data_IF_269268251323
#
_entry.id   IF_269268251323
#
_cell.length_a   1.000
_cell.length_b   1.000
_cell.length_c   1.000
_cell.angle_alpha   90.00
_cell.angle_beta   90.00
_cell.angle_gamma   90.00
#
_symmetry.space_group_name_H-M   'P 1'
#
loop_
_entity.id
_entity.type
_entity.pdbx_description
1 polymer ?
#
# COMPACT_ATOMS: atom_id res chain seq x y z
N UNK A 1 -12.65 0.09 -9.35
CA UNK A 1 -11.67 0.65 -9.54
C UNK A 1 -10.64 -0.65 -10.24
N UNK A 2 -10.88 -2.16 -10.16
CA UNK A 2 -9.88 -2.93 -10.25
C UNK A 2 -9.74 -3.22 -11.73
N UNK A 3 -11.05 -2.97 -12.55
CA UNK A 3 -11.09 -3.00 -14.03
C UNK A 3 -11.17 -2.03 -14.51
N UNK A 4 -9.81 -0.71 -13.96
CA UNK A 4 -9.83 0.73 -15.24
C UNK A 4 -9.00 0.59 -16.10
N UNK A 5 -8.09 -0.29 -16.17
CA UNK A 5 -7.32 -0.92 -17.53
C UNK A 5 -8.63 -1.16 -18.67
N UNK A 6 -9.64 -1.44 -18.25
CA UNK A 6 -10.69 -2.18 -19.24
C UNK A 6 -11.76 -0.91 -19.84
N UNK A 7 -11.82 0.01 -19.07
CA UNK A 7 -12.53 1.09 -19.29
C UNK A 7 -12.14 1.96 -18.17
N UNK A 8 -11.56 2.98 -18.21
CA UNK A 8 -11.05 4.01 -17.15
C UNK A 8 -12.17 4.74 -16.01
N UNK A 9 -12.94 5.36 -16.78
CA UNK A 9 -14.14 6.06 -16.96
C UNK A 9 -15.46 5.46 -16.25
N UNK A 10 -15.47 4.09 -16.72
CA UNK A 10 -16.64 3.15 -16.68
C UNK A 10 -16.66 3.34 -15.24
N UNK A 11 -15.10 2.50 -15.08
CA UNK A 11 -14.79 1.19 -13.85
C UNK A 11 -14.91 3.07 -12.94
N UNK A 12 -14.67 3.92 -13.18
CA UNK A 12 -14.58 5.03 -12.34
C UNK A 12 -16.15 5.92 -11.52
N UNK A 13 -16.76 5.47 -12.55
CA UNK A 13 -18.41 5.56 -12.52
C UNK A 13 -18.76 4.81 -11.81
N UNK A 14 -18.84 3.70 -11.80
CA UNK A 14 -19.22 2.29 -10.93
C UNK A 14 -18.84 2.16 -9.53
N UNK A 15 -17.67 2.67 -9.65
CA UNK A 15 -16.90 3.02 -8.09
C UNK A 15 -17.53 3.52 -7.49
N UNK A 16 -17.91 5.07 -7.76
CA UNK A 16 -18.68 5.81 -7.12
C UNK A 16 -20.02 5.64 -6.82
N UNK A 17 -20.80 4.69 -7.54
CA UNK A 17 -22.59 4.36 -7.31
C UNK A 17 -22.23 3.21 -5.99
N UNK A 18 -20.91 2.22 -6.40
CA UNK A 18 -21.20 1.34 -5.54
C UNK A 18 -20.46 2.08 -3.74
N UNK A 19 -19.84 3.37 -3.88
CA UNK A 19 -19.75 3.90 -2.40
C UNK A 19 -20.77 5.07 -1.96
N UNK A 20 -21.78 5.54 -2.95
CA UNK A 20 -22.93 5.35 -2.19
C UNK A 20 -23.41 4.63 -0.84
N UNK A 21 -23.71 3.69 -0.92
CA UNK A 21 -24.26 2.92 0.40
C UNK A 21 -23.08 2.29 1.17
N UNK A 22 -21.95 2.64 0.78
CA UNK A 22 -20.54 2.48 1.42
C UNK A 22 -20.24 2.49 2.85
N UNK A 23 -18.76 2.17 3.48
CA UNK A 23 -18.53 2.55 4.80
C UNK A 23 -18.68 4.36 5.01
N UNK A 24 -19.25 4.58 6.09
CA UNK A 24 -19.70 6.01 6.84
C UNK A 24 -18.41 6.43 7.50
N UNK A 25 -17.74 5.13 7.88
CA UNK A 25 -16.55 5.35 9.07
C UNK A 25 -15.45 4.50 9.45
N UNK A 26 -14.75 4.55 10.37
CA UNK A 26 -13.76 3.38 10.72
C UNK A 26 -14.31 2.42 11.55
N UNK A 27 -15.82 2.88 11.90
CA UNK A 27 -16.27 1.57 12.47
C UNK A 27 -17.13 0.53 11.60
N UNK A 28 -17.03 0.97 10.59
CA UNK A 28 -17.59 0.68 9.32
C UNK A 28 -16.61 -1.07 9.02
N UNK A 29 -15.28 -0.65 9.10
CA UNK A 29 -14.35 -1.40 8.57
C UNK A 29 -14.33 -3.08 8.92
N UNK A 30 -14.32 -3.65 8.09
CA UNK A 30 -14.25 -5.44 7.64
C UNK A 30 -13.27 -5.88 7.95
N UNK A 31 -13.02 -6.23 9.54
CA UNK A 31 -11.54 -6.62 9.66
C UNK A 31 -11.84 -7.76 10.54
N UNK A 32 -10.88 -8.97 11.21
CA UNK A 32 -11.08 -9.94 11.97
C UNK A 32 -10.28 -9.61 13.14
N UNK A 33 -11.04 -10.28 14.02
CA UNK A 33 -10.56 -9.00 15.26
C UNK A 33 -9.86 -10.53 15.78
N UNK A 34 -8.80 -10.24 16.92
CA UNK A 34 -8.20 -11.47 17.36
C UNK A 34 -8.37 -10.95 18.92
N UNK A 35 -7.45 -12.21 20.06
CA UNK A 35 -7.82 -12.22 21.78
C UNK A 35 -6.63 -12.58 21.98
N UNK A 36 -6.70 -12.13 23.11
CA UNK A 36 -5.49 -12.89 24.11
C UNK A 36 -5.36 -14.40 24.42
N UNK A 37 -5.91 -15.16 23.60
CA UNK A 37 -6.06 -16.74 23.56
C UNK A 37 -5.73 -17.15 21.93
N UNK A 38 -6.10 -16.01 20.85
CA UNK A 38 -6.20 -16.40 19.12
C UNK A 38 -5.37 -15.22 19.31
N UNK A 39 -3.80 -15.14 19.11
CA UNK A 39 -2.99 -13.76 18.39
C UNK A 39 -2.97 -13.75 16.86
N UNK A 40 -3.32 -12.08 16.59
CA UNK A 40 -2.58 -12.00 15.51
C UNK A 40 -1.73 -12.84 14.79
N UNK A 41 -1.34 -13.45 13.91
CA UNK A 41 -0.69 -13.87 13.16
C UNK A 41 0.22 -12.98 12.57
N UNK A 42 0.93 -11.77 12.59
CA UNK A 42 1.76 -10.97 12.47
C UNK A 42 2.52 -11.24 13.53
N UNK A 43 1.83 -11.08 15.10
CA UNK A 43 2.33 -10.84 16.15
C UNK A 43 2.98 -12.44 16.41
N UNK A 44 2.12 -13.47 15.90
CA UNK A 44 2.92 -14.39 16.61
C UNK A 44 4.29 -15.48 15.32
N UNK A 45 3.87 -15.00 13.94
CA UNK A 45 4.77 -15.48 13.20
C UNK A 45 6.16 -14.40 12.61
N UNK A 46 5.99 -13.60 12.84
CA UNK A 46 6.68 -12.51 12.84
C UNK A 46 7.32 -11.21 13.30
N UNK A 47 6.41 -10.76 14.26
CA UNK A 47 6.99 -9.74 14.90
C UNK A 47 7.72 -10.24 16.43
N UNK A 48 7.05 -11.53 16.77
CA UNK A 48 8.00 -11.97 17.91
C UNK A 48 9.29 -12.35 17.35
N UNK A 49 9.57 -13.36 16.43
CA UNK A 49 10.98 -13.85 15.61
C UNK A 49 11.69 -12.29 15.65
N UNK A 50 10.94 -11.32 14.73
CA UNK A 50 12.08 -10.56 15.18
C UNK A 50 12.29 -9.67 16.15
N UNK A 51 11.91 -10.08 17.60
CA UNK A 51 11.82 -9.46 18.74
C UNK A 51 12.75 -9.90 19.41
N UNK A 52 13.42 -11.61 19.14
CA UNK A 52 13.95 -12.14 19.38
C UNK A 52 15.28 -12.53 19.10
N UNK A 53 15.42 -11.49 17.80
CA UNK A 53 16.43 -11.75 16.71
C UNK A 53 16.41 -12.79 15.87
N UNK A 54 15.48 -13.74 15.58
CA UNK A 54 15.50 -14.60 14.44
C UNK A 54 14.89 -14.43 13.31
N UNK A 55 14.72 -13.14 12.57
CA UNK A 55 14.45 -12.41 11.61
C UNK A 55 14.02 -11.74 11.19
N UNK A 56 13.35 -11.74 10.21
CA UNK A 56 13.74 -11.17 8.61
C UNK A 56 12.56 -10.54 7.88
N UNK A 57 11.70 -10.15 8.63
CA UNK A 57 10.72 -9.21 7.78
C UNK A 57 10.89 -7.93 8.23
N UNK A 58 11.27 -6.70 7.24
CA UNK A 58 11.24 -5.37 8.09
C UNK A 58 10.66 -4.41 6.35
N UNK A 59 10.49 -3.27 6.90
CA UNK A 59 9.73 -2.59 6.25
C UNK A 59 10.85 -2.25 4.62
N UNK A 60 10.31 -1.70 3.76
CA UNK A 60 10.80 -1.86 2.43
C UNK A 60 11.64 -0.18 2.54
N UNK A 61 12.46 0.07 1.66
CA UNK A 61 13.31 1.49 1.59
C UNK A 61 12.50 2.79 0.58
N UNK A 62 11.05 1.55 0.22
CA UNK A 62 10.25 2.22 -0.82
C UNK A 62 9.10 3.17 0.08
N UNK A 63 8.57 2.05 1.07
CA UNK A 63 7.56 2.46 2.31
C UNK A 63 8.28 3.70 3.28
N UNK A 64 9.24 3.22 3.38
CA UNK A 64 9.45 3.73 4.21
C UNK A 64 10.67 5.73 4.12
N UNK A 65 10.80 5.90 2.57
CA UNK A 65 11.17 6.70 1.60
C UNK A 65 9.64 7.51 1.56
N UNK A 66 8.47 7.19 1.52
CA UNK A 66 7.08 7.75 1.50
C UNK A 66 6.78 8.76 2.53
N UNK A 67 7.80 8.21 3.89
CA UNK A 67 7.14 8.54 4.96
C UNK A 67 8.27 9.25 5.88
N UNK A 68 9.43 9.12 5.75
CA UNK A 68 10.49 9.56 6.57
C UNK A 68 10.87 11.21 6.43
N UNK A 69 9.94 11.49 6.17
CA UNK A 69 10.50 13.37 6.04
C UNK A 69 11.62 13.40 5.21
N UNK A 70 12.08 12.74 4.31
CA UNK A 70 13.02 13.17 3.29
C UNK A 70 12.42 14.26 2.00
N UNK A 71 13.47 14.52 1.38
CA UNK A 71 12.97 15.36 -0.32
C UNK A 71 12.00 16.71 0.24
N UNK A 72 11.71 17.25 1.17
CA UNK A 72 11.15 18.12 1.54
C UNK A 72 9.59 18.01 1.90
N UNK A 73 9.51 16.34 2.16
CA UNK A 73 8.17 16.46 2.99
C UNK A 73 7.99 16.27 4.16
N UNK A 74 6.88 15.94 4.61
CA UNK A 74 6.95 15.91 6.72
C UNK A 74 7.04 15.04 6.86
N UNK A 75 7.57 14.91 8.23
CA UNK A 75 7.31 13.30 8.60
C UNK A 75 6.31 12.61 8.86
N UNK A 76 6.18 11.51 8.07
CA UNK A 76 4.30 11.37 8.52
C UNK A 76 4.04 10.34 9.77
N UNK A 77 3.37 10.83 10.75
CA UNK A 77 3.24 10.43 12.26
C UNK A 77 2.93 9.50 11.95
N UNK A 78 2.43 8.70 10.87
CA UNK A 78 2.07 6.99 11.43
C UNK A 78 3.07 6.18 11.17
N UNK A 79 4.49 6.90 10.76
CA UNK A 79 5.40 6.17 10.72
C UNK A 79 6.13 5.31 11.97
N UNK A 80 6.08 6.12 12.91
CA UNK A 80 6.48 5.60 14.81
C UNK A 80 5.84 4.79 15.05
N UNK A 81 4.34 4.68 14.06
CA UNK A 81 3.41 3.56 14.76
C UNK A 81 3.50 2.20 14.41
N UNK A 82 4.14 2.17 12.99
CA UNK A 82 3.67 0.76 12.30
C UNK A 82 5.34 0.59 12.09
N UNK A 83 6.36 1.61 12.34
CA UNK A 83 7.88 1.05 12.24
C UNK A 83 8.41 1.57 13.35
N UNK A 84 9.41 0.36 14.08
CA UNK A 84 10.18 0.80 15.41
C UNK A 84 11.81 1.29 14.82
N UNK A 85 12.92 1.92 15.33
CA UNK A 85 13.79 2.77 15.00
C UNK A 85 15.13 2.30 16.07
N UNK A 86 16.04 2.05 15.59
CA UNK A 86 17.12 1.38 16.57
C UNK A 86 17.49 2.85 17.09
N UNK A 87 17.82 2.89 18.46
CA UNK A 87 17.84 3.99 19.36
C UNK A 87 18.86 4.85 19.24
N UNK A 88 19.90 4.84 18.52
CA UNK A 88 21.27 5.44 18.21
C UNK A 88 21.21 5.89 16.81
N UNK A 89 19.74 5.64 15.97
CA UNK A 89 19.53 6.17 14.60
C UNK A 89 18.66 7.87 14.48
N UNK A 90 19.28 8.40 13.76
CA UNK A 90 18.99 9.35 13.79
C UNK A 90 18.12 9.99 12.20
N UNK A 91 18.22 8.75 11.76
CA UNK A 91 17.19 8.61 10.20
C UNK A 91 16.15 7.55 10.42
N UNK A 92 15.23 7.59 9.72
CA UNK A 92 14.62 6.34 8.91
C UNK A 92 14.99 5.54 7.15
N UNK A 93 15.54 4.63 8.19
CA UNK A 93 16.10 4.13 6.44
C UNK A 93 15.64 2.68 6.76
N UNK A 94 14.44 2.30 5.57
CA UNK A 94 14.20 0.85 4.95
C UNK A 94 15.00 0.07 4.59
N UNK A 95 14.36 -1.42 4.28
CA UNK A 95 15.28 -2.28 3.35
C UNK A 95 15.30 -2.02 1.93
N UNK A 96 16.61 -1.96 1.57
CA UNK A 96 16.49 -2.52 0.00
C UNK A 96 16.13 -3.44 -0.52
N UNK A 97 14.68 -3.52 -1.59
CA UNK A 97 14.49 -4.68 -1.90
C UNK A 97 15.63 -5.46 -2.86
N UNK A 98 15.47 -6.82 -2.37
CA UNK A 98 16.69 -7.93 -2.79
C UNK A 98 17.35 -7.76 -2.61
N UNK A 99 18.21 -6.99 -1.62
CA UNK A 99 19.54 -7.51 -1.23
C UNK A 99 19.93 -8.03 -0.16
N UNK A 100 18.59 -8.51 0.49
CA UNK A 100 18.78 -9.36 1.37
C UNK A 100 19.40 -9.03 3.03
N UNK A 101 19.93 -9.77 3.68
CA UNK A 101 20.92 -9.30 5.39
C UNK A 101 22.16 -8.29 4.36
N UNK A 102 22.24 -7.09 5.27
CA UNK A 102 23.21 -5.91 4.86
C UNK A 102 22.41 -4.97 4.28
N UNK A 103 20.68 -5.45 3.95
CA UNK A 103 20.42 -3.85 3.12
C UNK A 103 20.42 -2.53 3.67
N UNK A 104 21.28 -2.40 4.71
CA UNK A 104 21.41 -1.18 5.64
C UNK A 104 20.25 -0.66 5.76
N UNK A 105 19.19 -1.34 6.71
CA UNK A 105 17.95 -0.85 6.91
C UNK A 105 18.19 -0.93 9.21
N UNK A 106 17.53 0.11 9.16
CA UNK A 106 17.54 0.78 10.83
C UNK A 106 16.53 0.39 11.20
N UNK A 107 15.55 -0.13 10.39
CA UNK A 107 13.93 -0.09 11.10
C UNK A 107 13.62 -1.29 11.55
N UNK A 108 12.33 -1.81 11.99
CA UNK A 108 12.17 -3.18 12.46
C UNK A 108 10.80 -3.31 12.55
N UNK A 109 10.26 -3.98 12.37
CA UNK A 109 8.65 -4.70 12.19
C UNK A 109 8.80 -5.98 13.55
N UNK A 110 8.31 -4.74 15.13
CA UNK A 110 8.44 -5.54 16.14
C UNK A 110 7.13 -5.77 16.77
N UNK A 111 7.03 -6.33 18.04
CA UNK A 111 5.73 -6.48 18.98
C UNK A 111 5.17 -4.90 19.21
N UNK A 112 5.59 -3.73 19.68
CA UNK A 112 5.35 -2.90 19.30
C UNK A 112 4.56 -2.14 18.66
N UNK A 113 4.84 -2.36 17.47
CA UNK A 113 4.25 -2.03 16.51
C UNK A 113 2.50 -2.32 16.11
N UNK A 114 1.83 -1.11 15.65
CA UNK A 114 0.43 -0.86 15.37
C UNK A 114 -0.59 -2.36 15.37
N UNK A 115 -0.15 -2.72 14.35
CA UNK A 115 -0.18 -4.24 13.32
C UNK A 115 0.13 -5.62 14.02
N UNK A 116 1.19 -5.09 14.58
CA UNK A 116 1.80 -6.79 15.65
C UNK A 116 1.59 -6.86 16.87
N UNK A 117 0.85 -6.17 17.95
CA UNK A 117 0.13 -6.07 18.76
C UNK A 117 -0.44 -7.42 18.82
N UNK A 118 -1.09 -8.00 19.92
CA UNK A 118 -1.42 -9.28 20.30
C UNK A 118 -2.76 -9.57 19.54
N UNK A 119 -3.62 -8.68 19.99
CA UNK A 119 -4.72 -8.01 19.79
C UNK A 119 -5.45 -7.82 18.37
N UNK A 120 -4.12 -6.87 17.77
CA UNK A 120 -4.16 -6.18 16.68
C UNK A 120 -5.69 -6.79 15.28
N UNK A 121 -5.87 -6.12 15.00
CA UNK A 121 -7.21 -7.16 13.79
C UNK A 121 -6.05 -7.14 12.55
N UNK A 122 -6.61 -7.81 11.96
CA UNK A 122 -6.38 -8.02 10.37
C UNK A 122 -7.37 -6.84 9.66
N UNK A 123 -7.05 -6.29 9.12
CA UNK A 123 -7.60 -5.26 8.32
C UNK A 123 -7.71 -5.27 6.46
N UNK A 124 -9.29 -6.17 5.98
CA UNK A 124 -9.62 -6.70 5.33
C UNK A 124 -9.92 -5.66 4.03
N UNK A 125 -10.67 -4.27 4.89
CA UNK A 125 -11.43 -3.36 3.96
C UNK A 125 -11.42 -2.42 4.87
N UNK A 126 -10.91 -1.42 4.73
CA UNK A 126 -11.45 -0.09 5.59
C UNK A 126 -12.12 1.07 4.70
N UNK A 127 -12.78 2.37 5.61
CA UNK A 127 -13.25 3.56 4.97
C UNK A 127 -12.20 4.52 4.79
N UNK A 128 -10.92 4.34 4.87
CA UNK A 128 -9.64 5.24 4.77
C UNK A 128 -9.51 4.48 2.99
N UNK A 129 -9.62 3.07 2.64
CA UNK A 129 -9.44 2.70 1.40
C UNK A 129 -10.30 2.96 0.40
N UNK A 130 -12.36 3.19 0.78
CA UNK A 130 -12.55 3.89 0.06
C UNK A 130 -13.01 5.19 0.07
N UNK A 131 -12.32 5.88 0.65
CA UNK A 131 -12.31 7.46 0.68
C UNK A 131 -10.95 7.66 -0.31
N UNK A 132 -9.98 6.80 -0.69
CA UNK A 132 -8.99 6.41 -1.78
C UNK A 132 -9.56 6.11 -2.76
N UNK A 133 -10.39 5.04 -2.75
CA UNK A 133 -11.21 4.87 -4.11
C UNK A 133 -11.99 5.79 -4.83
N UNK A 134 -12.68 6.59 -3.70
CA UNK A 134 -13.44 7.66 -4.12
C UNK A 134 -12.84 8.89 -5.10
N UNK A 135 -11.40 9.31 -4.18
CA UNK A 135 -10.49 10.35 -4.14
C UNK A 135 -10.14 10.18 -5.88
N UNK A 136 -9.77 8.76 -6.17
CA UNK A 136 -9.27 8.22 -7.40
C UNK A 136 -10.48 8.18 -8.44
N UNK A 137 -11.23 7.37 -8.47
CA UNK A 137 -12.77 7.71 -9.22
C UNK A 137 -12.86 9.04 -9.44
N UNK A 138 -12.82 9.80 -8.93
CA UNK A 138 -13.26 10.93 -8.82
C UNK A 138 -12.13 12.10 -9.98
N UNK A 139 -10.96 11.76 -9.42
CA UNK A 139 -9.96 11.99 -10.22
C UNK A 139 -10.08 11.58 -11.39
N UNK A 140 -10.23 10.40 -11.98
CA UNK A 140 -10.51 9.54 -13.34
C UNK A 140 -11.45 10.51 -14.15
N UNK A 141 -12.75 10.21 -13.19
CA UNK A 141 -13.96 10.33 -14.24
C UNK A 141 -13.87 12.25 -14.55
N UNK A 142 -13.01 12.65 -13.67
CA UNK A 142 -12.92 14.33 -14.61
C UNK A 142 -11.44 14.63 -15.30
N UNK A 143 -11.26 13.39 -16.09
CA UNK A 143 -9.81 13.09 -16.97
C UNK A 143 -8.40 12.93 -16.87
N UNK A 144 -8.76 12.93 -15.34
CA UNK A 144 -7.16 12.72 -15.12
C UNK A 144 -6.29 11.28 -15.51
N UNK A 145 -5.21 11.43 -15.91
CA UNK A 145 -4.21 10.00 -15.83
C UNK A 145 -3.33 10.62 -15.39
N UNK A 146 -2.38 9.26 -15.41
CA UNK A 146 -0.98 9.16 -14.78
C UNK A 146 0.22 10.24 -14.77
N UNK A 147 -0.05 11.51 -16.03
CA UNK A 147 1.13 12.59 -16.13
C UNK A 147 0.03 13.66 -15.86
N UNK A 148 -1.08 13.60 -16.02
CA UNK A 148 -2.05 14.66 -15.66
C UNK A 148 -2.25 15.16 -14.48
N UNK A 149 -2.72 16.41 -13.64
CA UNK A 149 -3.03 16.66 -12.38
C UNK A 149 -4.19 17.51 -12.49
N UNK A 150 -5.03 18.05 -11.32
CA UNK A 150 -6.47 18.62 -10.72
C UNK A 150 -7.31 17.58 -10.51
N UNK A 151 -8.21 17.71 -10.23
CA UNK A 151 -9.44 16.78 -9.74
C UNK A 151 -10.46 17.93 -9.28
N UNK A 152 -11.53 17.54 -8.59
CA UNK A 152 -12.85 18.12 -8.09
C UNK A 152 -12.54 18.32 -6.96
N UNK A 153 -13.58 19.86 -5.90
CA UNK A 153 -13.35 19.64 -4.99
C UNK A 153 -13.60 18.39 -3.63
N UNK A 154 -15.02 17.67 -3.95
CA UNK A 154 -14.80 16.47 -3.90
C UNK A 154 -14.02 15.37 -3.58
N UNK A 155 -13.22 15.46 -4.84
CA UNK A 155 -12.19 14.32 -5.19
C UNK A 155 -11.15 14.94 -4.26
N UNK A 156 -10.40 15.75 -3.88
CA UNK A 156 -9.47 16.36 -3.01
C UNK A 156 -9.85 16.16 -1.38
N UNK A 157 -10.98 16.28 -1.37
CA UNK A 157 -11.55 16.18 -0.08
C UNK A 157 -11.67 14.71 0.85
N UNK A 158 -12.12 13.96 -0.28
CA UNK A 158 -11.91 12.27 -0.37
C UNK A 158 -10.43 11.92 -0.12
N UNK A 159 -9.73 12.60 -0.65
CA UNK A 159 -8.32 11.98 -0.52
C UNK A 159 -7.57 12.50 1.03
N UNK A 160 -7.87 13.86 1.54
CA UNK A 160 -7.66 14.47 2.23
C UNK A 160 -8.17 13.56 3.60
N UNK A 161 -9.77 12.93 3.65
CA UNK A 161 -10.45 12.31 4.15
C UNK A 161 -10.33 10.63 4.83
N UNK A 162 -9.13 10.22 3.19
CA UNK A 162 -8.12 9.28 3.03
C UNK A 162 -7.02 9.29 4.01
N UNK A 163 -6.60 10.32 3.72
CA UNK A 163 -5.26 10.04 5.06
C UNK A 163 -5.39 10.42 6.48
N UNK A 164 -6.73 11.35 7.04
CA UNK A 164 -6.95 11.57 8.60
C UNK A 164 -7.92 10.27 8.86
N UNK A 165 -8.32 9.47 8.61
CA UNK A 165 -9.17 8.38 8.42
C UNK A 165 -8.71 7.35 8.38
N UNK A 166 -7.35 6.83 7.62
CA UNK A 166 -5.94 6.32 8.23
C UNK A 166 -5.09 6.23 9.77
N UNK A 167 -5.10 7.92 9.61
CA UNK A 167 -4.53 8.01 10.86
C UNK A 167 -4.80 7.86 12.12
N UNK A 168 -6.09 8.39 12.06
CA UNK A 168 -7.15 8.06 13.38
C UNK A 168 -7.71 6.76 13.81
N UNK A 169 -6.99 5.87 12.43
CA UNK A 169 -7.64 3.86 12.50
C UNK A 169 -6.44 3.34 13.52
N UNK A 170 -5.08 3.89 13.18
CA UNK A 170 -3.69 3.37 14.27
C UNK A 170 -3.67 4.35 15.26
N UNK A 171 -4.24 5.26 15.32
CA UNK A 171 -4.01 6.22 16.97
C UNK A 171 -2.91 7.61 16.66
N UNK A 172 -2.46 8.29 15.11
CA UNK A 172 -2.77 9.06 15.24
C UNK A 172 -2.93 10.45 16.04
N UNK A 173 -2.59 11.18 16.61
CA UNK A 173 -3.46 12.45 17.43
C UNK A 173 -3.86 13.38 16.13
N UNK A 174 -5.07 13.85 16.41
CA UNK A 174 -6.03 15.01 15.81
C UNK A 174 -4.81 16.00 15.60
N UNK A 175 -4.17 16.44 16.65
CA UNK A 175 -2.86 17.81 16.07
C UNK A 175 -2.13 17.28 15.29
N UNK A 176 -1.61 16.03 15.66
CA UNK A 176 -0.75 15.73 14.13
C UNK A 176 -1.18 15.41 13.10
N UNK A 177 -2.15 14.94 13.02
CA UNK A 177 -3.04 14.33 11.65
C UNK A 177 -3.36 15.97 11.33
N UNK A 178 -3.68 17.07 11.83
CA UNK A 178 -3.89 18.27 11.22
C UNK A 178 -2.53 18.93 10.79
N UNK A 179 -1.52 18.96 11.81
CA UNK A 179 -0.19 19.73 11.08
C UNK A 179 0.41 19.04 9.86
N UNK A 180 0.27 17.77 9.81
CA UNK A 180 0.47 16.80 8.82
C UNK A 180 -0.20 17.03 7.40
N UNK A 181 -1.61 17.07 7.58
CA UNK A 181 -2.35 17.67 6.23
C UNK A 181 -2.13 19.28 5.73
N UNK A 182 -1.61 20.22 6.90
CA UNK A 182 -1.87 21.34 6.53
C UNK A 182 -0.16 21.64 6.03
N UNK A 183 0.44 20.66 5.72
CA UNK A 183 2.01 20.90 5.36
C UNK A 183 1.99 21.36 4.07
N UNK A 184 2.43 22.11 3.67
CA UNK A 184 2.06 22.90 2.01
C UNK A 184 2.79 21.57 0.78
N UNK A 185 3.46 20.76 1.29
CA UNK A 185 4.13 19.40 0.66
C UNK A 185 2.33 18.56 0.48
N UNK A 186 1.92 18.41 2.13
CA UNK A 186 1.13 17.67 1.46
C UNK A 186 -0.39 17.86 1.37
N UNK A 187 -0.73 19.27 1.78
CA UNK A 187 -1.74 20.02 1.12
C UNK A 187 -1.44 20.62 -0.07
N UNK A 188 -1.79 19.84 -1.16
CA UNK A 188 -1.36 20.43 -2.73
C UNK A 188 -2.19 21.20 -3.54
N UNK A 189 -3.94 20.98 -2.97
CA UNK A 189 -4.80 21.78 -3.45
C UNK A 189 -5.10 21.02 -4.47
N UNK A 190 -6.76 21.11 -4.65
CA UNK A 190 -7.26 20.00 -5.89
C UNK A 190 -7.23 20.28 -7.23
N UNK A 191 -6.51 21.77 -7.75
CA UNK A 191 -5.86 21.90 -9.03
C UNK A 191 -4.25 21.25 -9.05
N UNK A 192 -3.70 20.75 -8.20
CA UNK A 192 -2.28 20.58 -8.02
C UNK A 192 -2.59 18.88 -7.97
N UNK A 193 -3.59 18.38 -7.75
CA UNK A 193 -3.41 16.71 -7.15
C UNK A 193 -2.89 15.88 -8.20
N UNK A 194 -2.36 15.10 -7.52
CA UNK A 194 -1.90 14.00 -8.97
C UNK A 194 -2.53 12.74 -8.59
N UNK A 195 -2.35 11.47 -9.62
CA UNK A 195 -2.68 10.36 -9.26
C UNK A 195 -1.62 9.70 -8.50
N UNK A 196 -0.35 10.36 -8.71
CA UNK A 196 0.98 9.69 -7.25
C UNK A 196 0.63 10.40 -6.37
N UNK A 197 0.04 11.52 -5.94
CA UNK A 197 -0.30 11.95 -4.37
C UNK A 197 -1.41 10.70 -4.15
N UNK A 198 -2.42 10.99 -4.40
CA UNK A 198 -3.84 9.85 -4.19
C UNK A 198 -2.82 8.41 -4.40
N UNK A 199 -2.12 7.76 -5.15
CA UNK A 199 -2.03 5.97 -5.02
C UNK A 199 -0.92 5.81 -3.48
N UNK A 200 0.15 7.17 -3.63
CA UNK A 200 1.29 7.25 -2.63
C UNK A 200 0.63 6.78 -1.00
N UNK A 201 -0.43 7.92 -0.77
CA UNK A 201 -1.26 7.66 0.25
C UNK A 201 -2.05 7.03 0.62
N UNK A 202 -2.60 5.87 -0.34
CA UNK A 202 -3.72 4.93 -0.37
C UNK A 202 -2.30 3.81 -0.03
N UNK A 203 -1.33 3.79 -0.33
CA UNK A 203 -0.11 2.83 -0.30
C UNK A 203 0.36 2.66 0.98
N UNK A 204 0.24 3.66 1.76
CA UNK A 204 0.61 4.33 3.15
C UNK A 204 -0.32 3.61 3.97
N UNK A 205 -1.89 3.86 3.88
CA UNK A 205 -2.79 3.46 4.61
C UNK A 205 -2.83 2.00 4.48
N UNK A 206 -2.84 1.36 3.31
CA UNK A 206 -3.24 -0.01 2.78
C UNK A 206 -1.82 -1.41 3.45
N UNK A 207 -1.03 -0.41 4.43
CA UNK A 207 0.16 -1.15 4.76
C UNK A 207 0.03 -2.63 5.25
N UNK A 208 0.41 -3.57 4.88
CA UNK A 208 0.36 -5.05 5.11
C UNK A 208 -0.72 -5.32 4.07
N UNK A 209 -1.69 -4.70 3.80
CA UNK A 209 -3.05 -5.07 3.05
C UNK A 209 -2.53 -5.67 1.49
N UNK A 210 -2.44 -7.46 0.99
CA UNK A 210 -2.24 -7.51 -0.33
C UNK A 210 -2.92 -6.94 -1.36
N UNK A 211 -3.89 -5.50 -1.44
CA UNK A 211 -4.83 -5.04 -2.30
C UNK A 211 -3.72 -3.79 -2.79
N UNK A 212 -2.38 -3.37 -2.15
CA UNK A 212 -1.53 -2.65 -2.44
C UNK A 212 -0.86 -3.38 -3.55
N UNK A 213 -0.62 -4.78 -3.98
CA UNK A 213 0.33 -5.34 -4.81
C UNK A 213 -1.04 -5.47 -6.13
N UNK A 214 -2.26 -5.48 -5.79
CA UNK A 214 -2.84 -5.38 -6.82
C UNK A 214 -3.67 -3.78 -7.55
N UNK A 215 -2.92 -3.26 -6.93
CA UNK A 215 -2.99 -1.34 -7.29
C UNK A 215 -1.59 -1.34 -7.81
N UNK A 216 -0.86 -1.70 -7.63
CA UNK A 216 0.54 -1.48 -8.33
C UNK A 216 0.66 -1.97 -9.74
N UNK A 217 -0.01 -3.84 -9.92
CA UNK A 217 0.04 -4.01 -11.34
C UNK A 217 -1.49 -3.58 -12.34
N UNK A 218 -2.38 -2.41 -11.38
CA UNK A 218 -3.50 -2.23 -12.31
C UNK A 218 -2.93 -1.04 -12.67
N UNK A 219 -1.81 -0.47 -12.06
CA UNK A 219 -0.78 0.44 -13.09
C UNK A 219 0.46 0.22 -13.51
N UNK A 220 0.72 -0.78 -14.21
CA UNK A 220 2.26 -1.37 -14.28
C UNK A 220 3.09 -1.11 -13.75
N UNK A 221 3.24 -0.61 -12.10
CA UNK A 221 4.35 -0.06 -11.48
C UNK A 221 4.54 1.20 -12.11
N UNK A 222 3.71 1.52 -13.07
CA UNK A 222 4.41 2.85 -13.53
C UNK A 222 5.06 4.12 -12.31
N UNK A 223 6.01 4.75 -12.79
CA UNK A 223 7.03 5.61 -12.00
C UNK A 223 6.44 6.71 -12.15
N UNK A 224 5.35 7.36 -13.01
CA UNK A 224 4.31 7.94 -13.04
C UNK A 224 3.51 8.65 -11.64
N UNK A 225 3.17 7.10 -11.64
CA UNK A 225 2.03 7.10 -9.97
C UNK A 225 3.10 6.75 -8.59
N UNK A 226 3.86 5.75 -8.64
CA UNK A 226 4.82 5.45 -7.77
C UNK A 226 5.85 6.04 -7.97
N UNK A 227 6.10 6.79 -7.49
CA UNK A 227 7.62 7.95 -7.83
C UNK A 227 8.80 7.04 -6.93
N UNK A 228 9.87 7.21 -7.87
CA UNK A 228 11.21 6.30 -7.05
C UNK A 228 11.05 5.27 -6.81
N UNK A 229 9.70 3.88 -7.19
CA UNK A 229 10.10 2.50 -7.33
C UNK A 229 10.84 1.91 -8.41
N UNK A 230 11.44 1.26 -8.02
CA UNK A 230 12.75 0.17 -8.41
C UNK A 230 12.45 -0.88 -8.09
N UNK A 231 12.99 -1.86 -9.37
CA UNK A 231 13.17 -3.10 -9.07
C UNK A 231 13.93 -3.89 -8.09
N UNK A 232 13.68 -4.69 -7.81
CA UNK A 232 14.70 -5.31 -6.82
C UNK A 232 16.15 -5.20 -7.38
N UNK A 233 17.04 -5.52 -6.29
CA UNK A 233 18.58 -5.58 -6.86
C UNK A 233 18.69 -6.97 -7.20
N UNK A 234 18.29 -8.05 -6.39
CA UNK A 234 18.75 -9.46 -7.07
C UNK A 234 17.24 -9.82 -7.80
N UNK A 235 17.15 -9.17 -8.07
CA UNK A 235 15.87 -9.86 -9.32
C UNK A 235 16.10 -11.03 -10.10
N UNK A 236 15.03 -12.03 -10.05
CA UNK A 236 14.91 -13.18 -10.40
C UNK A 236 15.10 -13.35 -12.17
N UNK A 237 15.68 -14.12 -12.19
CA UNK A 237 16.20 -14.36 -13.79
C UNK A 237 14.38 -14.42 -14.57
N UNK A 238 13.84 -14.96 -14.08
CA UNK A 238 12.65 -15.40 -14.42
C UNK A 238 11.54 -14.42 -14.66
N UNK A 239 12.09 -13.19 -14.37
CA UNK A 239 11.31 -12.08 -14.26
C UNK A 239 12.01 -11.12 -15.37
N UNK A 240 12.92 -11.26 -16.10
CA UNK A 240 13.14 -11.03 -17.40
C UNK A 240 13.74 -9.21 -17.57
N UNK A 241 13.86 -8.48 -15.68
CA UNK A 241 14.31 -7.55 -15.85
C UNK A 241 12.70 -6.40 -15.89
N UNK A 242 11.77 -7.34 -15.68
CA UNK A 242 9.80 -6.86 -15.52
C UNK A 242 9.77 -7.20 -13.72
N UNK A 243 8.46 -6.34 -13.88
CA UNK A 243 7.45 -6.62 -12.60
C UNK A 243 7.23 -8.28 -12.28
N UNK A 244 7.02 -8.74 -10.80
CA UNK A 244 5.94 -9.77 -10.99
C UNK A 244 4.39 -9.53 -11.60
N UNK A 245 3.77 -10.42 -11.95
CA UNK A 245 2.52 -9.67 -12.61
C UNK A 245 1.21 -10.74 -12.12
N UNK A 246 1.94 -12.03 -11.69
CA UNK A 246 1.47 -13.00 -11.16
C UNK A 246 2.20 -14.07 -10.02
N UNK A 247 1.72 -15.22 -9.18
CA UNK A 247 1.95 -15.88 -8.94
C UNK A 247 2.73 -17.20 -9.62
N UNK A 248 3.47 -17.53 -9.43
CA UNK A 248 4.00 -19.11 -9.96
C UNK A 248 2.83 -20.16 -9.82
N UNK A 249 2.64 -20.67 -10.77
CA UNK A 249 1.86 -22.12 -10.58
C UNK A 249 2.38 -23.01 -9.15
N UNK A 250 1.41 -23.59 -8.18
CA UNK A 250 1.87 -24.63 -7.46
C UNK A 250 2.78 -25.51 -8.27
N UNK A 251 3.61 -25.96 -6.98
CA UNK A 251 4.36 -27.16 -7.74
C UNK A 251 3.56 -28.58 -7.79
N UNK A 252 2.52 -28.79 -6.63
CA UNK A 252 1.17 -30.01 -6.46
C UNK A 252 0.48 -29.57 -8.30
N UNK A 253 -0.01 -28.53 -8.61
CA UNK A 253 -0.43 -28.34 -10.11
C UNK A 253 0.59 -28.91 -11.09
N UNK A 254 1.63 -28.42 -11.26
CA UNK A 254 2.98 -28.68 -12.03
C UNK A 254 3.04 -30.75 -12.02
N UNK A 255 2.68 -30.73 -10.94
CA UNK A 255 3.03 -32.41 -10.91
C UNK A 255 1.81 -33.04 -10.94
N UNK A 256 0.98 -32.96 -10.59
CA UNK A 256 -0.35 -33.62 -10.88
C UNK A 256 -1.05 -33.31 -11.84
N UNK A 257 -0.98 -32.35 -12.51
CA UNK A 257 -1.98 -32.21 -13.40
C UNK A 257 -0.77 -31.40 -14.82
N UNK A 258 0.16 -31.88 -15.11
CA UNK A 258 1.10 -31.56 -15.76
C UNK A 258 0.76 -30.83 -16.86
N UNK A 259 -0.04 -31.86 -17.62
CA UNK A 259 -0.53 -31.44 -19.72
C UNK A 259 -1.08 -30.18 -19.42
N UNK A 260 -2.04 -30.29 -18.50
CA UNK A 260 -2.66 -28.56 -18.71
C UNK A 260 -2.46 -27.76 -18.31
N UNK A 261 -1.30 -27.80 -16.96
CA UNK A 261 -0.08 -26.70 -16.38
C UNK A 261 0.63 -26.36 -17.37
N UNK A 262 1.20 -27.20 -18.10
CA UNK A 262 1.80 -26.75 -19.51
C UNK A 262 1.15 -26.30 -20.48
N UNK A 263 0.33 -26.55 -20.55
CA UNK A 263 -0.58 -26.36 -22.03
C UNK A 263 -0.97 -24.60 -21.70
N UNK A 264 -1.54 -24.61 -20.50
CA UNK A 264 -1.60 -22.86 -19.81
C UNK A 264 -0.50 -21.90 -19.20
N UNK A 265 0.62 -22.40 -19.20
CA UNK A 265 1.32 -21.89 -18.36
C UNK A 265 1.85 -20.09 -18.72
N UNK A 266 1.73 -19.68 -17.90
CA UNK A 266 2.33 -18.02 -17.85
C UNK A 266 3.51 -18.10 -16.95
N UNK A 267 4.05 -16.84 -17.96
CA UNK A 267 5.63 -16.76 -17.27
C UNK A 267 4.73 -15.21 -15.89
N UNK A 268 5.55 -15.80 -14.92
CA UNK A 268 5.24 -14.64 -13.73
C UNK A 268 5.33 -13.28 -13.68
N UNK A 269 5.34 -13.11 -15.35
CA UNK A 269 5.91 -11.54 -15.52
C UNK A 269 4.52 -11.15 -16.37
N UNK A 270 4.12 -12.13 -16.80
CA UNK A 270 2.84 -11.93 -17.51
C UNK A 270 1.46 -11.48 -17.10
N UNK A 271 0.90 -10.25 -17.34
CA UNK A 271 -0.20 -9.83 -16.95
C UNK A 271 -1.11 -10.60 -16.74
N UNK A 272 -2.20 -10.93 -15.87
CA UNK A 272 -3.21 -11.29 -15.97
C UNK A 272 -4.09 -10.83 -16.77
N UNK A 273 -5.77 -11.09 -17.38
CA UNK A 273 -6.74 -10.69 -18.08
C UNK A 273 -6.93 -9.87 -17.29
N UNK A 274 -7.50 -8.90 -16.09
CA UNK A 274 -7.48 -7.97 -16.00
C UNK A 274 -6.85 -6.59 -15.98
N UNK A 275 -5.64 -6.89 -15.66
CA UNK A 275 -4.17 -6.11 -16.31
C UNK A 275 -3.93 -5.76 -17.27
N UNK A 276 -4.16 -6.83 -17.97
CA UNK A 276 -3.61 -6.70 -19.51
C UNK A 276 -4.43 -5.44 -20.46
N UNK A 277 -3.58 -4.50 -21.38
CA UNK A 277 -4.08 -3.61 -22.18
C UNK A 277 -4.79 -4.19 -23.23
#
# INVERSE_FOLDING_TARGET
>A
MQLSRKGATTAANNALQALTNGFQGNADDFQVAYTSRNFNPWHSNVALANNTGNFTITHSAYLINQMNGAAGNPLDPRLPLIATRAATATTWVGATAGRGTGSGSNVSFNVNTWQSTQTAPIVICTFAEAKFIEAEARFVANGGTATTRGTTAAGYTAWQDGIRTSMTKIGVSTADATTYLNNAAVNVGAVNLTLSNIMTQKYVALFLNPEVWTDMRRYDYSTNVYRNLALPENLSPDLQGRWIQRMSYPSSENSRNTEVARANFKAINVPMWMFAQ
#
